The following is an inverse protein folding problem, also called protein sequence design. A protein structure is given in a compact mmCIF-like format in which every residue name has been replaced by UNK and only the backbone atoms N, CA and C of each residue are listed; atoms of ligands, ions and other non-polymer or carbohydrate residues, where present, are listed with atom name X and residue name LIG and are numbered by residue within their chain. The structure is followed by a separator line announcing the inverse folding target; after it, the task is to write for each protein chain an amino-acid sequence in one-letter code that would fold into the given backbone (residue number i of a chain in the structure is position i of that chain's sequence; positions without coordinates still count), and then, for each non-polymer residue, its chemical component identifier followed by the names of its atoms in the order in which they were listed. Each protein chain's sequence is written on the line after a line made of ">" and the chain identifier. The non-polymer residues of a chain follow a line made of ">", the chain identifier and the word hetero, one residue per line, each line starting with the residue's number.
data_IF_083393223540
#
_entry.id   IF_083393223540
#
_cell.length_a   1.000
_cell.length_b   1.000
_cell.length_c   1.000
_cell.angle_alpha   90.00
_cell.angle_beta   90.00
_cell.angle_gamma   90.00
#
_symmetry.space_group_name_H-M   'P 1'
#
loop_
_entity.id
_entity.type
_entity.pdbx_description
1 polymer ?
#
# COMPACT_ATOMS: atom_id res chain seq x y z
N UNK A 1 -14.18 3.31 -25.38
CA UNK A 1 -13.78 2.42 -24.71
C UNK A 1 -12.47 3.01 -24.03
N UNK A 2 -13.10 2.84 -22.90
CA UNK A 2 -12.84 3.44 -21.37
C UNK A 2 -11.51 2.20 -20.98
N UNK A 3 -10.07 2.35 -21.63
CA UNK A 3 -9.22 2.01 -21.23
C UNK A 3 -9.25 2.09 -19.53
N UNK A 4 -9.84 0.75 -18.80
CA UNK A 4 -9.73 0.51 -17.28
C UNK A 4 -8.76 0.88 -16.53
N UNK A 5 -8.18 1.83 -16.07
CA UNK A 5 -7.09 2.25 -15.41
C UNK A 5 -6.99 1.85 -14.26
N UNK A 6 -8.35 1.78 -13.62
CA UNK A 6 -8.56 0.19 -12.54
C UNK A 6 -8.49 -1.00 -12.61
N UNK A 7 -8.08 -1.53 -14.01
CA UNK A 7 -8.01 -3.06 -14.39
C UNK A 7 -6.84 -3.56 -13.11
N UNK A 8 -7.50 -4.96 -12.78
CA UNK A 8 -6.38 -5.62 -11.73
C UNK A 8 -5.14 -5.55 -12.29
N UNK A 9 -4.44 -4.94 -11.81
CA UNK A 9 -3.18 -5.04 -12.65
C UNK A 9 -1.74 -5.69 -11.71
N UNK A 10 -2.43 -6.18 -10.36
CA UNK A 10 -1.48 -6.68 -9.66
C UNK A 10 -1.73 -8.73 -9.75
N UNK A 11 -0.38 -9.47 -9.38
CA UNK A 11 -0.70 -10.91 -9.22
C UNK A 11 -0.83 -11.14 -7.78
N UNK A 12 -1.54 -11.89 -7.57
CA UNK A 12 -2.23 -12.50 -6.12
C UNK A 12 -0.84 -12.55 -4.94
N UNK A 13 0.40 -12.49 -5.40
CA UNK A 13 1.66 -12.39 -4.65
C UNK A 13 2.15 -11.12 -4.71
N UNK A 14 1.55 -9.65 -5.74
CA UNK A 14 2.15 -8.73 -5.17
C UNK A 14 1.15 -7.84 -4.59
N UNK A 15 -0.20 -8.44 -4.53
CA UNK A 15 -1.12 -7.96 -3.69
C UNK A 15 -1.05 -8.09 -2.16
N UNK A 16 -0.36 -9.87 -2.06
CA UNK A 16 0.25 -10.10 -0.45
C UNK A 16 0.98 -9.92 -0.17
N UNK A 17 2.25 -9.78 -0.89
CA UNK A 17 3.40 -8.75 -0.44
C UNK A 17 2.93 -6.88 0.17
N UNK A 18 2.34 -6.32 -0.93
CA UNK A 18 1.74 -5.00 -0.45
C UNK A 18 0.59 -4.88 0.77
N UNK A 19 -0.32 -6.20 1.24
CA UNK A 19 -1.38 -6.41 2.45
C UNK A 19 -0.02 -6.36 3.43
N UNK A 20 0.74 -7.53 3.37
CA UNK A 20 1.97 -7.85 4.39
C UNK A 20 2.45 -5.89 4.79
N UNK A 21 3.03 -5.63 3.89
CA UNK A 21 4.18 -4.34 4.30
C UNK A 21 3.08 -3.14 4.81
N UNK A 22 1.31 -3.04 4.22
CA UNK A 22 0.60 -2.26 4.70
C UNK A 22 0.62 -2.51 6.48
N UNK A 23 0.00 -4.05 6.87
CA UNK A 23 0.04 -4.57 7.93
C UNK A 23 1.29 -3.99 8.97
N UNK A 24 2.23 -4.20 8.53
CA UNK A 24 3.86 -3.96 9.06
C UNK A 24 3.70 -2.60 9.27
N UNK A 25 3.03 -1.76 8.20
CA UNK A 25 3.10 0.01 8.21
C UNK A 25 1.94 0.44 9.50
N UNK A 26 0.90 -0.15 9.60
CA UNK A 26 -0.24 -0.21 10.15
C UNK A 26 0.24 -0.14 11.82
N UNK A 27 0.92 -1.72 12.32
CA UNK A 27 1.50 -1.91 13.54
C UNK A 27 2.13 -1.42 13.81
N UNK A 28 3.64 -0.95 12.84
CA UNK A 28 4.37 0.38 13.35
C UNK A 28 4.40 1.86 13.86
N UNK A 29 2.50 1.96 13.11
CA UNK A 29 1.81 3.22 13.59
C UNK A 29 1.50 3.20 14.68
N UNK A 30 0.89 2.42 15.45
CA UNK A 30 0.14 1.84 16.86
C UNK A 30 1.10 1.97 17.65
N UNK A 31 2.20 1.16 17.98
CA UNK A 31 3.74 1.95 18.41
C UNK A 31 4.09 2.83 17.86
N UNK A 32 4.49 3.35 16.95
CA UNK A 32 4.78 5.15 16.66
C UNK A 32 3.87 6.29 17.34
N UNK A 33 2.71 5.78 17.42
CA UNK A 33 1.64 6.57 18.02
C UNK A 33 2.63 6.83 19.21
N UNK A 34 2.37 5.93 20.42
CA UNK A 34 2.89 5.80 21.64
C UNK A 34 4.53 6.46 21.79
N UNK A 35 5.37 6.11 21.00
CA UNK A 35 6.76 7.04 20.86
C UNK A 35 6.73 8.64 20.67
N UNK A 36 6.22 8.93 19.50
CA UNK A 36 6.16 10.46 18.96
C UNK A 36 4.45 10.26 17.89
N UNK A 37 3.62 10.92 18.55
CA UNK A 37 2.54 11.07 17.63
C UNK A 37 2.57 11.61 16.32
N UNK A 38 3.47 12.20 15.88
CA UNK A 38 3.62 12.87 14.75
C UNK A 38 4.23 11.78 13.49
N UNK A 39 4.98 11.14 14.03
CA UNK A 39 5.60 9.80 13.31
C UNK A 39 4.87 8.71 13.04
N UNK A 40 3.63 8.49 14.30
CA UNK A 40 3.35 7.29 14.29
C UNK A 40 1.70 8.15 13.37
N UNK A 41 1.06 9.39 13.18
CA UNK A 41 0.31 9.78 12.10
C UNK A 41 0.73 9.39 10.97
N UNK A 42 2.28 9.64 10.29
CA UNK A 42 2.79 9.47 8.96
C UNK A 42 2.75 8.00 8.43
N UNK A 43 3.66 7.34 9.86
CA UNK A 43 2.88 5.66 9.53
C UNK A 43 1.39 4.89 9.05
N UNK A 44 0.48 5.70 9.63
CA UNK A 44 -0.83 5.32 9.85
C UNK A 44 -1.42 5.97 8.31
N UNK A 45 -0.89 6.94 7.71
CA UNK A 45 -1.41 7.40 6.74
C UNK A 45 -0.91 6.91 5.53
N UNK A 46 0.46 6.55 5.71
CA UNK A 46 1.03 5.65 4.54
C UNK A 46 1.01 3.97 4.67
N UNK A 47 0.35 4.18 5.74
CA UNK A 47 -0.19 2.11 6.05
C UNK A 47 -1.26 1.86 5.43
N UNK A 48 -2.50 2.99 5.72
CA UNK A 48 -3.92 2.94 4.56
C UNK A 48 -3.59 3.07 3.57
N UNK A 49 -3.07 3.83 2.78
CA UNK A 49 -2.38 4.29 1.32
C UNK A 49 -2.27 2.93 0.86
N UNK A 50 -1.17 2.19 1.47
CA UNK A 50 -0.34 1.09 0.60
C UNK A 50 -1.50 -0.16 0.92
N UNK A 51 -2.13 -0.17 1.91
CA UNK A 51 -3.78 -1.30 2.13
C UNK A 51 -5.04 -0.99 1.21
N UNK A 52 -5.03 0.82 1.05
CA UNK A 52 -6.10 1.05 -0.01
C UNK A 52 -5.47 0.24 -1.23
N UNK A 53 -4.62 0.55 -1.82
CA UNK A 53 -3.97 -0.15 -3.07
C UNK A 53 -3.72 -1.58 -3.22
N UNK A 54 -3.39 -2.06 -2.32
CA UNK A 54 -3.75 -3.36 -2.51
C UNK A 54 -4.87 -4.11 -2.08
N UNK A 55 -5.87 -3.50 -1.35
CA UNK A 55 -7.40 -3.97 -1.43
C UNK A 55 -7.85 -3.38 -2.89
N UNK A 56 -7.38 -2.76 -3.64
CA UNK A 56 -8.40 -2.01 -4.65
C UNK A 56 -7.45 -3.19 -5.93
N UNK A 57 -6.44 -3.84 -5.60
CA UNK A 57 -5.77 -4.99 -6.46
C UNK A 57 -4.81 -3.89 -7.39
N UNK A 58 -4.58 -2.60 -7.73
CA UNK A 58 -4.05 -1.50 -7.98
C UNK A 58 -3.22 -0.54 -7.54
N UNK A 59 -1.94 -1.07 -8.19
CA UNK A 59 -1.05 -0.02 -7.73
C UNK A 59 0.05 1.23 -8.26
N UNK A 60 -0.01 1.79 -8.00
CA UNK A 60 0.20 3.44 -8.37
C UNK A 60 1.49 3.57 -9.12
N UNK A 61 2.51 2.54 -8.59
CA UNK A 61 3.67 2.73 -9.16
C UNK A 61 3.80 2.09 -10.62
N UNK A 62 3.12 0.92 -10.22
CA UNK A 62 2.52 0.34 -11.49
C UNK A 62 2.04 1.31 -13.02
N UNK A 63 1.38 1.84 -12.23
CA UNK A 63 0.60 2.86 -13.19
C UNK A 63 1.40 3.62 -13.60
N UNK A 64 2.47 4.17 -12.95
CA UNK A 64 3.56 5.30 -12.98
C UNK A 64 4.87 4.46 -14.15
N UNK A 65 4.64 3.27 -14.81
CA UNK A 65 5.55 2.43 -15.70
C UNK A 65 6.79 2.04 -14.19
N UNK A 66 6.43 1.78 -13.36
CA UNK A 66 7.98 0.89 -12.39
C UNK A 66 7.50 0.00 -12.34
N UNK A 67 7.98 -1.12 -13.07
CA UNK A 67 8.16 -2.66 -13.12
C UNK A 67 8.68 -2.99 -12.27
N UNK A 68 8.23 -2.96 -10.86
CA UNK A 68 8.74 -4.08 -9.54
C UNK A 68 8.64 -5.10 -9.74
N UNK A 69 9.96 -5.77 -9.64
CA UNK A 69 10.09 -6.94 -9.81
C UNK A 69 9.59 -7.95 -8.20
N UNK A 70 8.20 -7.86 -7.64
CA UNK A 70 7.47 -8.73 -7.19
C UNK A 70 6.39 -9.66 -7.61
#
# INVERSE_FOLDING_TARGET
>A
MMKVFFSRNIDNKGRLARGLGALALLIGAGFGIAASFWWGVVLLILGLFVAFEALRGWCFLRACGIRTKL
#
